data_IF_685891405633
#
_entry.id   IF_685891405633
#
_cell.length_a   1.000
_cell.length_b   1.000
_cell.length_c   1.000
_cell.angle_alpha   90.00
_cell.angle_beta   90.00
_cell.angle_gamma   90.00
#
_symmetry.space_group_name_H-M   'P 1'
#
loop_
_entity.id
_entity.type
_entity.pdbx_description
1 polymer ?
#
# COMPACT_ATOMS: atom_id res chain seq x y z
N UNK A 1 -29.53 4.12 4.70
CA UNK A 1 -28.18 4.44 3.56
C UNK A 1 -27.46 4.97 4.26
N UNK A 2 -26.01 5.14 3.55
CA UNK A 2 -24.71 6.09 4.15
C UNK A 2 -24.36 6.72 3.08
N UNK A 3 -24.28 8.07 2.77
CA UNK A 3 -23.59 8.89 2.10
C UNK A 3 -22.03 8.76 2.32
N UNK A 4 -20.90 8.08 1.46
CA UNK A 4 -19.30 8.28 2.25
C UNK A 4 -18.87 8.48 1.33
N UNK A 5 -17.37 9.01 1.25
CA UNK A 5 -16.22 9.25 0.54
C UNK A 5 -14.92 9.30 1.64
N UNK A 6 -14.68 8.17 1.54
CA UNK A 6 -13.60 7.50 2.81
C UNK A 6 -12.03 7.06 1.85
N UNK A 7 -11.39 8.21 1.13
CA UNK A 7 -10.49 7.97 0.57
C UNK A 7 -9.20 8.30 1.45
N UNK A 8 -8.49 6.65 0.95
CA UNK A 8 -7.19 6.56 1.65
C UNK A 8 -5.90 6.53 0.54
N UNK A 9 -4.66 7.08 1.22
CA UNK A 9 -4.10 6.47 0.33
C UNK A 9 -2.90 5.79 1.30
N UNK A 10 -2.46 4.53 1.45
CA UNK A 10 -2.19 3.69 1.64
C UNK A 10 -1.18 2.89 1.66
N UNK A 11 0.50 2.83 2.21
CA UNK A 11 1.21 2.31 2.38
C UNK A 11 1.59 1.22 3.07
N UNK A 12 1.65 0.19 3.02
CA UNK A 12 2.34 -0.86 3.44
C UNK A 12 3.91 -1.73 2.78
N UNK A 13 4.46 -2.46 3.28
CA UNK A 13 6.01 -2.68 2.88
C UNK A 13 6.25 -4.24 3.65
N UNK A 14 7.26 -5.06 2.81
CA UNK A 14 7.38 -6.21 3.25
C UNK A 14 8.27 -5.78 4.61
N UNK A 15 8.45 -6.96 5.44
CA UNK A 15 9.06 -6.77 6.82
C UNK A 15 10.70 -6.25 6.74
N UNK A 16 10.94 -5.70 7.37
CA UNK A 16 12.28 -5.04 7.25
C UNK A 16 12.45 -4.08 5.85
N UNK A 17 11.34 -3.88 5.55
CA UNK A 17 11.35 -3.26 4.28
C UNK A 17 12.43 -4.07 2.95
N UNK A 18 12.42 -5.35 3.05
CA UNK A 18 13.28 -5.96 2.11
C UNK A 18 12.57 -5.98 0.68
N UNK A 19 13.77 -5.68 -0.06
CA UNK A 19 13.34 -5.56 -1.86
C UNK A 19 12.32 -6.89 -2.62
N UNK A 20 11.24 -7.56 -1.79
CA UNK A 20 10.94 -8.89 -2.02
C UNK A 20 9.63 -9.07 -2.90
N UNK A 21 9.19 -7.77 -3.24
CA UNK A 21 8.06 -7.64 -4.50
C UNK A 21 8.55 -7.20 -5.73
N UNK A 22 9.36 -8.59 -6.47
CA UNK A 22 9.68 -8.56 -7.81
C UNK A 22 9.15 -7.46 -8.96
N UNK A 23 9.18 -7.09 -9.67
CA UNK A 23 8.79 -5.77 -10.50
C UNK A 23 8.30 -6.97 -11.79
N UNK A 24 8.99 -7.67 -12.44
CA UNK A 24 8.48 -8.90 -13.07
C UNK A 24 6.92 -9.53 -12.95
N UNK A 25 6.85 -9.55 -11.34
CA UNK A 25 5.71 -10.11 -11.12
C UNK A 25 4.54 -9.20 -10.06
N UNK A 26 4.72 -8.21 -9.76
CA UNK A 26 4.20 -7.14 -9.03
C UNK A 26 2.74 -6.80 -9.49
N UNK A 27 2.80 -6.96 -10.97
CA UNK A 27 1.24 -6.89 -11.54
C UNK A 27 0.35 -8.01 -11.27
N UNK A 28 0.89 -9.39 -10.89
CA UNK A 28 -0.11 -10.55 -10.54
C UNK A 28 -0.17 -10.24 -9.10
N UNK A 29 0.60 -10.06 -8.54
CA UNK A 29 -0.22 -9.17 -6.84
C UNK A 29 -1.21 -8.19 -6.94
N UNK A 30 -0.95 -6.80 -7.78
CA UNK A 30 -1.94 -6.09 -7.42
C UNK A 30 -3.32 -6.23 -7.95
N UNK A 31 -3.34 -7.39 -9.17
CA UNK A 31 -4.41 -7.98 -9.62
C UNK A 31 -5.35 -8.59 -8.50
N UNK A 32 -4.48 -9.41 -7.29
CA UNK A 32 -4.98 -9.96 -6.44
C UNK A 32 -5.52 -9.20 -5.62
N UNK A 33 -4.85 -8.20 -5.33
CA UNK A 33 -5.67 -7.20 -4.25
C UNK A 33 -7.03 -6.46 -5.15
N UNK A 34 -6.85 -6.33 -6.28
CA UNK A 34 -8.03 -5.62 -7.06
C UNK A 34 -8.91 -6.21 -6.63
N UNK A 35 -9.00 -7.69 -6.92
CA UNK A 35 -9.71 -8.65 -6.49
C UNK A 35 -10.05 -8.48 -5.16
N UNK A 36 -9.68 -8.53 -4.15
CA UNK A 36 -9.88 -8.34 -2.64
C UNK A 36 -11.09 -7.22 -2.50
N UNK A 37 -10.55 -6.05 -2.66
CA UNK A 37 -10.97 -4.91 -2.83
C UNK A 37 -12.98 -4.90 -3.50
N UNK A 38 -12.40 -5.14 -4.45
CA UNK A 38 -13.94 -5.22 -5.41
C UNK A 38 -14.50 -6.52 -4.72
N UNK A 39 -14.55 -7.59 -4.08
CA UNK A 39 -15.41 -8.42 -2.76
C UNK A 39 -15.51 -7.85 -1.98
N UNK A 40 -14.74 -6.96 -1.45
CA UNK A 40 -15.16 -6.42 0.05
C UNK A 40 -16.10 -5.08 -0.46
N UNK A 41 -16.38 -4.80 -1.42
CA UNK A 41 -17.38 -3.65 -2.33
C UNK A 41 -16.41 -2.52 -1.57
N UNK A 42 -15.05 -2.03 -1.54
CA UNK A 42 -14.16 -0.92 -2.14
C UNK A 42 -13.62 -0.59 -2.95
N UNK A 43 -13.21 0.57 -3.54
CA UNK A 43 -12.73 0.88 -4.83
C UNK A 43 -10.78 1.47 -4.94
N UNK A 44 -10.81 0.35 -5.49
CA UNK A 44 -9.03 0.72 -5.67
C UNK A 44 -8.84 1.47 -6.76
N UNK A 45 -8.59 2.20 -7.07
CA UNK A 45 -8.37 3.57 -7.63
C UNK A 45 -6.95 3.49 -8.47
N UNK A 46 -5.67 3.00 -7.53
CA UNK A 46 -4.71 3.13 -8.07
C UNK A 46 -4.05 2.25 -6.82
N UNK A 47 -2.75 1.62 -7.64
CA UNK A 47 -2.04 0.57 -6.83
C UNK A 47 -0.32 0.69 -7.77
N UNK A 48 0.69 1.03 -7.36
CA UNK A 48 1.92 0.71 -7.88
C UNK A 48 3.25 1.02 -6.52
N UNK A 49 4.26 0.02 -6.68
CA UNK A 49 5.13 0.79 -5.63
C UNK A 49 6.84 0.52 -6.22
N UNK A 50 7.45 -0.38 -5.49
CA UNK A 50 8.84 -0.76 -5.64
C UNK A 50 8.71 -2.13 -5.20
N UNK A 51 9.96 -2.83 -5.07
CA UNK A 51 10.01 -4.21 -4.30
C UNK A 51 10.10 -4.04 -2.81
N UNK A 52 10.52 -2.77 -2.17
CA UNK A 52 10.44 -2.28 -1.16
C UNK A 52 9.33 -1.67 0.05
N UNK A 53 8.22 -1.95 -1.24
CA UNK A 53 6.67 -0.86 -0.87
C UNK A 53 5.81 -1.14 -1.57
N UNK A 54 4.73 -0.44 -1.22
CA UNK A 54 3.28 -0.37 -2.19
C UNK A 54 2.57 0.58 -1.43
N UNK A 55 1.58 1.16 -2.82
CA UNK A 55 1.37 2.13 -2.12
C UNK A 55 -0.29 1.94 -3.22
N UNK A 56 -1.18 2.09 -1.95
CA UNK A 56 -2.82 2.34 -2.92
C UNK A 56 -3.42 3.08 -2.28
N UNK A 57 -4.37 3.79 -3.39
CA UNK A 57 -5.42 4.67 -3.06
C UNK A 57 -6.77 3.57 -3.25
N UNK A 58 -7.39 3.98 -2.40
CA UNK A 58 -8.93 3.05 -2.03
C UNK A 58 -9.82 4.10 -1.61
N UNK A 59 -10.83 3.90 -1.63
CA UNK A 59 -12.03 4.07 -0.90
C UNK A 59 -13.07 2.94 -0.17
N UNK A 60 -12.53 3.11 0.62
CA UNK A 60 -12.95 2.13 1.98
C UNK A 60 -14.67 1.87 2.33
N UNK A 61 -15.13 0.55 2.22
CA UNK A 61 -16.84 0.78 2.72
C UNK A 61 -17.09 1.43 4.19
N UNK A 62 -18.24 2.10 4.64
CA UNK A 62 -18.02 2.23 5.53
C UNK A 62 -17.99 0.94 6.71
N UNK A 63 -18.50 -0.10 6.42
CA UNK A 63 -19.05 -1.16 7.43
C UNK A 63 -17.41 -2.14 7.93
N UNK A 64 -16.05 -1.25 7.19
CA UNK A 64 -14.74 -1.68 7.26
C UNK A 64 -13.94 -1.11 7.64
N UNK A 65 -12.93 -1.05 9.23
CA UNK A 65 -12.43 -0.32 9.84
C UNK A 65 -10.73 -0.12 8.86
N UNK A 66 -9.92 0.92 8.78
CA UNK A 66 -8.67 0.80 8.42
C UNK A 66 -8.17 -0.31 8.49
N UNK A 67 -7.96 -0.53 10.29
CA UNK A 67 -7.30 -1.76 10.54
C UNK A 67 -7.34 -2.66 9.93
N UNK A 68 -8.77 -3.06 9.96
CA UNK A 68 -9.22 -4.31 9.40
C UNK A 68 -8.96 -5.18 7.48
N UNK A 69 -9.11 -3.29 6.98
CA UNK A 69 -9.09 -3.40 5.61
C UNK A 69 -7.44 -3.68 5.92
N UNK A 70 -6.72 -3.40 6.08
CA UNK A 70 -5.07 -3.71 6.32
C UNK A 70 -4.60 -4.99 6.09
N UNK A 71 -5.44 -5.17 7.63
CA UNK A 71 -4.99 -6.65 8.23
C UNK A 71 -5.63 -7.97 7.15
N UNK A 72 -6.88 -7.82 6.53
CA UNK A 72 -7.05 -8.28 5.33
C UNK A 72 -6.21 -8.59 4.45
N UNK A 73 -5.83 -7.70 3.97
CA UNK A 73 -4.65 -7.41 2.48
C UNK A 73 -3.97 -7.91 2.93
N UNK A 74 -3.23 -7.91 3.77
CA UNK A 74 -1.89 -8.51 4.69
C UNK A 74 -1.78 -9.73 4.75
N UNK A 75 -3.02 -10.57 5.17
CA UNK A 75 -3.17 -12.12 5.76
C UNK A 75 -3.74 -12.67 3.92
N UNK A 76 -4.56 -12.15 3.53
CA UNK A 76 -4.75 -12.98 2.26
C UNK A 76 -3.81 -12.84 1.25
N UNK A 77 -2.71 -11.65 1.11
CA UNK A 77 -2.11 -11.82 0.07
C UNK A 77 -0.49 -12.43 0.82
N UNK A 78 -0.43 -12.72 1.82
CA UNK A 78 0.53 -13.74 2.64
C UNK A 78 0.38 -14.69 2.44
N UNK A 79 -0.61 -15.59 2.11
CA UNK A 79 -1.00 -16.65 1.65
C UNK A 79 -0.80 -16.97 0.23
N UNK A 80 -1.50 -15.41 -0.37
CA UNK A 80 -1.60 -15.68 -1.95
C UNK A 80 0.33 -15.79 -2.53
N UNK A 81 0.91 -14.81 -2.00
CA UNK A 81 2.25 -14.91 -2.21
C UNK A 81 3.14 -16.31 -1.80
N UNK A 82 2.81 -17.28 -0.65
CA UNK A 82 3.31 -18.19 -0.51
C UNK A 82 3.20 -19.47 -1.37
N UNK A 83 1.62 -19.09 -1.84
CA UNK A 83 0.65 -20.30 -2.37
C UNK A 83 2.14 -20.14 -4.04
N UNK A 84 2.60 -18.66 -4.35
CA UNK A 84 3.25 -18.36 -5.57
C UNK A 84 4.77 -17.94 -5.25
N UNK A 85 5.02 -19.30 -4.96
CA UNK A 85 6.61 -19.36 -4.21
C UNK A 85 7.43 -19.34 -5.26
N UNK A 86 7.10 -19.26 -6.59
CA UNK A 86 8.14 -19.15 -8.14
C UNK A 86 8.28 -17.77 -8.02
N UNK A 87 7.03 -17.05 -8.12
CA UNK A 87 7.40 -15.36 -8.02
C UNK A 87 7.52 -14.59 -7.00
N UNK A 88 7.77 -14.90 -6.07
CA UNK A 88 7.53 -14.72 -4.56
C UNK A 88 8.52 -15.80 -3.99
N UNK A 89 9.93 -15.99 -4.11
CA UNK A 89 11.00 -16.50 -3.78
C UNK A 89 11.49 -16.18 -2.70
N UNK A 90 11.25 -14.61 -1.94
CA UNK A 90 12.28 -14.17 -0.96
C UNK A 90 10.70 -13.33 0.18
N UNK A 91 10.01 -13.50 -0.38
CA UNK A 91 8.68 -12.65 0.24
C UNK A 91 8.43 -13.62 1.81
N UNK A 92 8.72 -13.15 3.03
CA UNK A 92 8.57 -13.65 4.10
C UNK A 92 6.99 -13.47 4.99
N UNK A 93 6.75 -12.43 5.26
CA UNK A 93 5.83 -11.22 5.33
C UNK A 93 5.45 -10.10 5.19
N UNK A 94 4.42 -9.42 5.46
CA UNK A 94 4.30 -7.70 5.87
C UNK A 94 4.74 -7.55 7.10
N UNK A 95 5.71 -6.02 6.77
CA UNK A 95 5.96 -5.34 8.34
C UNK A 95 4.59 -5.17 8.97
N UNK A 96 4.82 -4.85 10.40
CA UNK A 96 3.76 -4.88 11.08
C UNK A 96 3.15 -3.50 11.28
N UNK A 97 3.52 -2.63 10.81
CA UNK A 97 3.23 -1.12 10.54
C UNK A 97 2.66 -0.71 9.40
N UNK A 98 1.53 -0.07 9.05
CA UNK A 98 1.36 1.18 7.82
C UNK A 98 1.10 2.25 8.11
N UNK A 99 1.24 2.81 6.73
CA UNK A 99 0.58 4.56 6.67
C UNK A 99 -0.75 4.15 6.30
N UNK A 100 -1.39 5.31 6.75
CA UNK A 100 -2.70 5.72 5.91
C UNK A 100 -3.15 6.88 6.28
N UNK A 101 -3.05 8.21 4.93
CA UNK A 101 -3.48 8.84 5.02
C UNK A 101 -4.70 9.56 4.26
N UNK A 102 -5.94 10.34 5.13
CA UNK A 102 -7.05 10.47 4.25
C UNK A 102 -7.06 11.73 3.33
N UNK A 103 -7.54 11.69 2.15
CA UNK A 103 -7.47 12.82 1.02
C UNK A 103 -9.58 12.64 1.01
N UNK A 104 -9.48 13.96 0.63
CA UNK A 104 -10.96 14.47 -0.46
C UNK A 104 -11.26 14.24 -1.86
N UNK A 105 -11.97 14.54 -2.10
CA UNK A 105 -12.27 13.78 -3.62
C UNK A 105 -11.83 14.81 -4.53
N UNK A 106 -11.00 16.04 -4.27
CA UNK A 106 -10.33 17.08 -5.09
C UNK A 106 -9.20 16.43 -5.09
N UNK A 107 -8.33 16.01 -4.43
CA UNK A 107 -7.36 15.16 -4.34
C UNK A 107 -6.99 13.88 -5.00
N UNK A 108 -8.22 13.44 -5.57
CA UNK A 108 -7.75 12.04 -6.23
C UNK A 108 -6.92 12.26 -7.08
N UNK A 109 -6.67 12.79 -8.01
CA UNK A 109 -6.10 13.12 -9.60
C UNK A 109 -4.97 13.02 -9.06
N UNK A 110 -4.43 14.22 -8.05
CA UNK A 110 -3.12 14.97 -7.74
C UNK A 110 -2.85 13.07 -7.24
N UNK A 111 -2.90 12.40 -5.99
CA UNK A 111 -2.60 11.04 -5.64
C UNK A 111 -2.46 10.17 -6.26
N UNK A 112 -3.26 10.23 -7.29
CA UNK A 112 -3.46 8.70 -8.52
C UNK A 112 -2.63 8.88 -9.52
N UNK A 113 -1.83 10.47 -9.53
CA UNK A 113 -0.68 10.49 -10.70
C UNK A 113 0.67 10.37 -9.69
N UNK A 114 0.33 10.70 -8.35
CA UNK A 114 1.52 10.61 -7.57
C UNK A 114 2.31 9.14 -7.58
N UNK A 115 0.81 8.48 -6.82
CA UNK A 115 1.30 6.70 -7.10
C UNK A 115 1.65 6.12 -8.45
N UNK A 116 1.11 6.75 -9.31
CA UNK A 116 1.43 6.24 -10.89
C UNK A 116 2.89 6.35 -11.41
N UNK A 117 3.52 7.04 -10.49
CA UNK A 117 5.08 7.83 -10.91
C UNK A 117 6.01 6.74 -10.04
N UNK A 118 5.24 6.02 -9.16
CA UNK A 118 6.58 5.90 -7.77
C UNK A 118 8.07 5.32 -8.52
N UNK A 119 8.10 4.60 -9.67
CA UNK A 119 9.03 3.80 -10.81
C UNK A 119 10.21 5.41 -10.96
N UNK A 120 9.39 5.88 -11.15
CA UNK A 120 10.61 7.51 -11.60
C UNK A 120 11.02 8.08 -10.94
N UNK A 121 9.91 8.34 -9.51
CA UNK A 121 10.19 8.53 -8.28
C UNK A 121 11.29 8.41 -7.57
N UNK A 122 11.38 7.00 -7.77
CA UNK A 122 12.48 6.24 -6.81
C UNK A 122 13.58 6.15 -7.61
N UNK A 123 13.82 6.34 -8.91
CA UNK A 123 15.16 6.72 -9.34
C UNK A 123 16.34 7.52 -8.67
N UNK A 124 15.39 8.60 -7.96
CA UNK A 124 16.28 9.45 -7.21
C UNK A 124 16.47 10.06 -5.12
N UNK A 125 15.34 9.22 -4.89
CA UNK A 125 14.59 9.07 -3.86
C UNK A 125 14.06 8.04 -3.05
N UNK A 126 14.74 7.41 -1.85
CA UNK A 126 14.65 6.64 -1.60
C UNK A 126 13.29 6.00 -0.56
N UNK A 127 13.13 5.23 0.16
CA UNK A 127 11.98 4.74 0.10
C UNK A 127 11.55 5.51 1.70
N UNK A 128 12.75 5.43 2.44
CA UNK A 128 12.65 5.92 3.54
C UNK A 128 12.50 7.87 3.79
N UNK A 129 13.44 8.26 2.98
CA UNK A 129 13.13 9.71 2.60
C UNK A 129 11.98 9.92 2.23
N UNK A 130 11.19 9.21 1.54
CA UNK A 130 9.37 10.06 0.84
C UNK A 130 8.61 9.36 2.17
N UNK A 131 8.82 8.30 2.59
CA UNK A 131 8.38 8.31 3.88
C UNK A 131 8.04 8.84 4.70
N UNK A 132 9.60 9.36 5.12
CA UNK A 132 9.21 10.75 6.28
C UNK A 132 9.05 11.90 6.00
N UNK A 133 9.19 12.14 4.49
CA UNK A 133 8.42 12.90 4.07
C UNK A 133 7.09 13.52 3.82
N UNK A 134 6.20 12.01 3.81
CA UNK A 134 4.71 12.02 3.48
C UNK A 134 3.96 12.44 5.03
N UNK A 135 4.61 11.58 6.01
CA UNK A 135 4.52 11.77 7.47
C UNK A 135 4.61 12.75 7.93
N UNK A 136 5.76 13.93 7.67
CA UNK A 136 5.86 15.92 8.03
C UNK A 136 4.55 16.08 7.29
N UNK A 137 3.94 15.84 6.56
CA UNK A 137 3.48 16.25 5.36
C UNK A 137 2.04 16.14 6.18
N UNK A 138 1.50 15.69 6.87
CA UNK A 138 0.71 15.12 7.48
C UNK A 138 0.74 15.45 9.43
N UNK A 139 1.86 16.24 9.85
CA UNK A 139 2.15 16.43 10.99
C UNK A 139 2.47 15.16 11.56
N UNK A 140 2.67 14.24 11.14
CA UNK A 140 3.36 12.95 11.75
C UNK A 140 4.82 12.74 11.91
N UNK A 141 5.29 12.96 13.63
CA UNK A 141 6.41 12.90 13.19
C UNK A 141 7.29 11.43 13.30
N UNK A 142 8.13 11.50 12.19
CA UNK A 142 8.74 9.99 11.71
C UNK A 142 9.39 9.19 13.29
N UNK A 143 9.10 8.55 13.41
CA UNK A 143 10.28 7.65 14.22
C UNK A 143 11.29 6.81 13.82
N UNK A 144 11.75 6.51 14.62
CA UNK A 144 13.44 6.11 13.74
C UNK A 144 13.15 4.64 13.96
N UNK A 145 12.13 3.90 14.39
CA UNK A 145 11.69 2.83 14.53
C UNK A 145 10.94 2.05 13.17
N UNK A 146 10.40 2.85 12.51
CA UNK A 146 9.29 3.37 11.50
C UNK A 146 9.59 2.19 10.57
N UNK A 147 10.81 1.91 9.90
CA UNK A 147 10.89 0.87 8.91
C UNK A 147 11.90 -0.45 9.56
N UNK A 148 11.67 -0.49 10.32
CA UNK A 148 12.62 -1.80 11.16
C UNK A 148 11.64 -3.25 11.60
N UNK A 149 10.40 -2.95 11.58
CA UNK A 149 9.90 -4.47 11.82
C UNK A 149 9.47 -5.14 10.61
#
# INVERSE_FOLDING_TARGET
MAYTYLLYHIIIRPKESKPVIKTDHEKKLYSYIWGICKEKKCVLHRINGMEDHLHMLVEIHPSISISDFVRMVKISTNSWMKEHHEEFPNFDSWGKSYCALSYCERDMEMVKHYIAKQKVHHKTVSFKDEYERLLREFGIEPDQWMLTD
#
